data_IF_621649764065
#
_entry.id   IF_621649764065
#
_cell.length_a   1.000
_cell.length_b   1.000
_cell.length_c   1.000
_cell.angle_alpha   90.00
_cell.angle_beta   90.00
_cell.angle_gamma   90.00
#
_symmetry.space_group_name_H-M   'P 1'
#
loop_
_entity.id
_entity.type
_entity.pdbx_description
1 polymer ?
#
# COMPACT_ATOMS: atom_id res chain seq x y z
N UNK A 1 -15.21 3.81 -15.71
CA UNK A 1 -14.33 4.49 -14.99
C UNK A 1 -13.05 4.95 -15.83
N UNK A 2 -12.25 6.40 -15.61
CA UNK A 2 -11.17 6.59 -16.30
C UNK A 2 -10.22 5.80 -15.78
N UNK A 3 -8.74 6.17 -16.62
CA UNK A 3 -7.99 5.57 -16.18
C UNK A 3 -7.03 6.59 -14.64
N UNK A 4 -7.20 7.77 -14.91
CA UNK A 4 -6.78 8.52 -14.02
C UNK A 4 -7.26 8.32 -12.46
N UNK A 5 -8.62 7.95 -12.95
CA UNK A 5 -9.40 7.93 -11.46
C UNK A 5 -9.27 6.45 -10.99
N UNK A 6 -9.01 5.33 -11.55
CA UNK A 6 -8.45 3.89 -11.10
C UNK A 6 -7.23 4.62 -10.55
N UNK A 7 -6.03 5.09 -11.00
CA UNK A 7 -4.62 5.63 -10.66
C UNK A 7 -4.87 6.07 -9.31
N UNK A 8 -5.68 7.35 -9.76
CA UNK A 8 -5.99 7.97 -8.00
C UNK A 8 -6.24 6.69 -7.20
N UNK A 9 -7.26 6.09 -7.10
CA UNK A 9 -7.66 4.90 -6.33
C UNK A 9 -6.51 4.26 -6.09
N UNK A 10 -5.73 3.54 -6.47
CA UNK A 10 -4.63 2.79 -6.36
C UNK A 10 -3.64 3.56 -5.28
N UNK A 11 -3.40 5.30 -5.70
CA UNK A 11 -2.42 5.65 -4.94
C UNK A 11 -3.04 5.63 -3.28
N UNK A 12 -4.64 6.39 -3.46
CA UNK A 12 -5.42 6.23 -1.86
C UNK A 12 -5.21 4.90 -1.48
N UNK A 13 -5.12 3.84 -1.91
CA UNK A 13 -4.75 2.19 -1.50
C UNK A 13 -3.85 2.59 -0.90
N UNK A 14 -2.61 2.82 -1.98
CA UNK A 14 -1.06 2.43 -1.35
C UNK A 14 -0.99 3.65 -0.18
N UNK A 15 -1.36 4.76 0.11
CA UNK A 15 -0.86 6.01 1.12
C UNK A 15 -1.80 4.96 2.08
N UNK A 16 -2.92 4.69 2.38
CA UNK A 16 -3.54 4.01 3.20
C UNK A 16 -2.88 2.80 3.69
N UNK A 17 -2.05 2.32 3.35
CA UNK A 17 -1.44 0.75 3.45
C UNK A 17 -0.21 1.44 4.32
N UNK A 18 0.25 2.49 3.27
CA UNK A 18 1.88 3.02 3.97
C UNK A 18 1.19 3.30 5.53
N UNK A 19 0.33 4.41 5.99
CA UNK A 19 -0.28 4.93 6.80
C UNK A 19 -0.44 3.49 7.82
N UNK A 20 -0.71 2.59 7.96
CA UNK A 20 -1.28 1.39 8.82
C UNK A 20 -0.22 0.42 9.06
N UNK A 21 1.01 0.45 8.07
CA UNK A 21 2.24 -0.39 8.31
C UNK A 21 2.93 0.45 9.23
N UNK A 22 2.89 2.11 8.91
CA UNK A 22 3.69 2.81 10.34
C UNK A 22 2.96 2.59 11.33
N UNK A 23 1.69 2.91 11.72
CA UNK A 23 1.28 2.43 12.38
C UNK A 23 1.57 1.12 13.80
N UNK A 24 1.43 0.17 12.82
CA UNK A 24 1.69 -1.35 13.49
C UNK A 24 3.20 -1.52 13.39
N UNK A 25 4.06 -0.81 12.93
CA UNK A 25 5.52 -0.78 13.17
C UNK A 25 5.75 -0.06 14.56
N UNK A 26 5.14 0.68 14.60
CA UNK A 26 5.22 1.58 15.95
C UNK A 26 4.33 0.98 17.62
N UNK A 27 3.59 -0.21 17.38
CA UNK A 27 3.07 -1.20 17.96
C UNK A 27 3.94 -2.15 18.36
N UNK A 28 4.14 -2.21 19.95
CA UNK A 28 5.15 -3.91 20.07
C UNK A 28 4.43 -5.19 20.07
N UNK A 29 3.49 -5.04 20.22
CA UNK A 29 2.41 -6.22 20.04
C UNK A 29 2.04 -6.49 18.76
N UNK A 30 2.71 -5.88 17.57
CA UNK A 30 2.24 -6.23 16.25
C UNK A 30 3.17 -7.40 15.37
N UNK A 31 2.46 -8.71 15.38
CA UNK A 31 3.11 -9.52 14.76
C UNK A 31 4.38 -9.32 13.90
N UNK A 32 5.26 -9.68 13.37
CA UNK A 32 6.43 -9.30 11.98
C UNK A 32 5.44 -9.40 10.77
N UNK A 33 5.05 -11.24 10.97
CA UNK A 33 4.81 -11.66 9.80
C UNK A 33 3.77 -10.76 8.93
N UNK A 34 2.82 -9.98 10.33
CA UNK A 34 1.44 -9.38 9.53
C UNK A 34 1.89 -8.15 8.87
N UNK A 35 3.18 -7.65 9.41
CA UNK A 35 3.76 -6.38 8.70
C UNK A 35 4.11 -6.72 7.37
N UNK A 36 4.68 -7.68 7.40
CA UNK A 36 5.65 -8.30 6.05
C UNK A 36 4.32 -9.12 5.11
N UNK A 37 3.25 -9.17 5.64
CA UNK A 37 2.04 -8.78 4.61
C UNK A 37 1.35 -7.72 4.12
N UNK A 38 1.53 -6.74 4.58
CA UNK A 38 1.08 -5.26 4.49
C UNK A 38 2.56 -4.82 3.88
N UNK A 39 3.60 -5.07 3.99
CA UNK A 39 4.29 -4.10 2.78
C UNK A 39 4.60 -4.62 1.64
N UNK A 40 4.16 -6.38 0.86
CA UNK A 40 4.06 -6.76 0.31
C UNK A 40 3.12 -7.05 -0.64
N UNK A 41 1.52 -6.20 0.26
CA UNK A 41 0.92 -5.32 -0.69
C UNK A 41 0.92 -4.36 -0.87
N UNK A 42 1.83 -3.58 -0.34
CA UNK A 42 2.04 -2.07 -0.75
C UNK A 42 3.18 -1.93 -1.66
N UNK A 43 3.77 -2.96 -1.69
CA UNK A 43 4.81 -2.93 -3.28
C UNK A 43 4.28 -3.08 -4.43
N UNK A 44 2.96 -4.31 -4.73
CA UNK A 44 2.34 -4.50 -5.09
C UNK A 44 1.22 -3.36 -5.81
N UNK A 45 0.76 -2.85 -5.04
CA UNK A 45 0.28 -1.66 -5.72
C UNK A 45 1.06 -0.39 -6.41
N UNK A 46 2.58 -0.28 -5.49
CA UNK A 46 3.17 0.71 -6.15
C UNK A 46 3.81 0.01 -7.77
N UNK A 47 3.71 -1.20 -8.00
CA UNK A 47 4.26 -1.88 -9.01
C UNK A 47 2.85 -1.53 -9.95
N UNK A 48 1.19 -1.80 -9.37
CA UNK A 48 0.48 -1.46 -10.29
C UNK A 48 0.69 0.30 -10.58
N UNK A 49 0.49 1.36 -9.68
CA UNK A 49 1.03 2.59 -10.10
C UNK A 49 1.95 2.90 -11.50
N UNK A 50 3.44 2.03 -11.13
CA UNK A 50 4.28 2.25 -12.23
C UNK A 50 4.16 1.61 -13.18
N UNK A 51 3.59 0.72 -13.28
CA UNK A 51 2.72 -0.09 -14.80
C UNK A 51 1.49 0.93 -15.24
N UNK A 52 0.78 1.56 -14.64
CA UNK A 52 -0.43 2.49 -15.56
C UNK A 52 0.48 4.17 -15.65
N UNK A 53 1.26 4.34 -14.91
CA UNK A 53 1.78 5.87 -14.75
C UNK A 53 2.91 5.64 -16.24
N UNK A 54 3.36 4.44 -16.54
CA UNK A 54 4.67 4.33 -17.58
C UNK A 54 4.05 4.30 -18.90
#
# INVERSE_FOLDING_TARGET
>A
MSLSSHLQELKKKHQSLSDHVEALQRSPATDDLEIAKLKKQKLQLKEEITKLSA
#
